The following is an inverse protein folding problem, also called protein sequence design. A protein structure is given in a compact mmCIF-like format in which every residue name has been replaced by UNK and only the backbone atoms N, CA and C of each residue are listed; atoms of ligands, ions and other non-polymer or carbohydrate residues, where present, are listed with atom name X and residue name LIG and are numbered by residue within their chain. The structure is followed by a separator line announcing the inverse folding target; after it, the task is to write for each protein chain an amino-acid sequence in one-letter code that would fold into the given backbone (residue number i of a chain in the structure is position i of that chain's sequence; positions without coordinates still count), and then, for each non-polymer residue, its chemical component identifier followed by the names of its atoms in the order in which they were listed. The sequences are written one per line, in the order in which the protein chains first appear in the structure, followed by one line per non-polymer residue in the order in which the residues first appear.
data_IF_522302788346
#
_entry.id   IF_522302788346
#
_cell.length_a   1.000
_cell.length_b   1.000
_cell.length_c   1.000
_cell.angle_alpha   90.00
_cell.angle_beta   90.00
_cell.angle_gamma   90.00
#
_symmetry.space_group_name_H-M   'P 1'
#
loop_
_entity.id
_entity.type
_entity.pdbx_description
1 polymer ?
#
# COMPACT_ATOMS: atom_id res chain seq x y z
N UNK A 1 5.08 12.16 -11.08
CA UNK A 1 3.42 12.62 -10.65
C UNK A 1 3.35 12.41 -9.01
N UNK A 2 3.59 11.24 -8.41
CA UNK A 2 3.27 11.11 -7.17
C UNK A 2 4.15 11.89 -6.36
N UNK A 3 5.89 11.68 -6.53
CA UNK A 3 6.81 12.32 -5.91
C UNK A 3 6.61 13.43 -5.97
N UNK A 4 6.66 14.57 -7.34
CA UNK A 4 6.56 15.54 -7.28
C UNK A 4 4.83 16.45 -6.47
N UNK A 5 4.02 15.60 -6.11
CA UNK A 5 2.71 15.94 -5.88
C UNK A 5 2.69 15.95 -4.21
N UNK A 6 3.46 14.84 -3.78
CA UNK A 6 2.89 14.12 -1.72
C UNK A 6 4.40 14.51 -1.68
N UNK A 7 5.00 15.37 -1.92
CA UNK A 7 6.62 15.81 -1.51
C UNK A 7 7.65 14.83 -0.74
N UNK A 8 7.35 13.63 -1.18
CA UNK A 8 7.91 12.16 -0.96
C UNK A 8 9.01 11.83 -1.54
N UNK A 9 10.12 11.19 -0.73
CA UNK A 9 10.81 10.68 -1.64
C UNK A 9 10.03 9.17 -1.85
N UNK A 10 9.22 8.87 -1.56
CA UNK A 10 8.56 7.54 -1.93
C UNK A 10 7.42 8.01 -2.94
N UNK A 11 7.30 6.87 -4.15
CA UNK A 11 6.32 6.91 -5.22
C UNK A 11 5.70 5.73 -4.92
N UNK A 12 6.11 4.31 -4.12
CA UNK A 12 5.24 2.99 -4.30
C UNK A 12 5.92 2.45 -3.01
N UNK A 13 4.71 1.38 -2.80
CA UNK A 13 4.74 0.54 -1.50
C UNK A 13 4.57 -0.82 -2.16
N UNK A 14 4.73 -1.87 -1.79
CA UNK A 14 4.44 -3.01 -1.88
C UNK A 14 4.62 -3.88 -0.79
N UNK A 15 4.32 -5.47 -0.70
CA UNK A 15 4.40 -5.91 0.94
C UNK A 15 4.45 -7.21 0.30
N UNK A 16 5.86 -8.10 0.79
CA UNK A 16 6.48 -9.20 0.55
C UNK A 16 5.65 -10.24 1.70
N UNK A 17 5.38 -11.27 1.14
CA UNK A 17 5.30 -12.89 2.46
C UNK A 17 6.18 -13.43 1.89
N UNK A 18 7.06 -13.08 3.05
CA UNK A 18 8.58 -14.05 2.60
C UNK A 18 8.28 -15.58 3.21
N UNK A 19 7.29 -16.44 3.45
CA UNK A 19 7.26 -17.51 3.64
C UNK A 19 6.87 -17.64 2.00
N UNK A 20 5.87 -17.39 1.85
CA UNK A 20 5.43 -18.34 0.18
C UNK A 20 6.26 -17.05 -0.99
N UNK A 21 7.25 -16.92 -0.86
CA UNK A 21 8.34 -15.71 -1.68
C UNK A 21 6.85 -15.06 -2.77
N UNK A 22 6.02 -14.57 -2.64
CA UNK A 22 4.92 -13.72 -2.75
C UNK A 22 5.01 -12.14 -2.66
N UNK A 23 5.11 -11.29 -3.61
CA UNK A 23 5.18 -9.52 -3.44
C UNK A 23 3.53 -9.54 -4.06
N UNK A 24 2.78 -8.60 -3.22
CA UNK A 24 1.67 -7.96 -3.85
C UNK A 24 1.79 -6.21 -3.75
N UNK A 25 1.39 -5.20 -4.54
CA UNK A 25 1.58 -4.80 -4.99
C UNK A 25 0.71 -4.24 -6.40
N UNK A 26 -0.09 -2.76 -6.01
CA UNK A 26 -0.66 -2.36 -7.33
C UNK A 26 0.04 -1.32 -8.15
N UNK A 27 0.60 -1.74 -8.96
CA UNK A 27 0.96 -0.30 -10.16
C UNK A 27 0.06 0.37 -11.17
N UNK A 28 0.74 1.26 -11.17
CA UNK A 28 0.55 2.23 -12.80
C UNK A 28 -0.08 1.30 -13.84
N UNK A 29 -0.95 1.29 -14.48
CA UNK A 29 -0.76 0.47 -15.81
C UNK A 29 -0.76 -1.14 -15.69
N UNK A 30 -1.13 -1.07 -14.50
CA UNK A 30 -0.86 -3.39 -14.57
C UNK A 30 -2.07 -3.30 -14.11
N UNK A 31 -2.43 -2.24 -12.28
CA UNK A 31 -3.46 -2.77 -11.24
C UNK A 31 -2.95 -3.61 -9.97
N UNK A 32 -3.81 -4.56 -9.71
CA UNK A 32 -2.92 -5.26 -8.29
C UNK A 32 -2.38 -6.64 -9.06
N UNK A 33 -1.38 -7.10 -8.81
CA UNK A 33 -0.50 -8.20 -8.98
C UNK A 33 0.25 -8.83 -8.12
N UNK A 34 0.37 -10.31 -8.43
CA UNK A 34 1.32 -10.86 -7.70
C UNK A 34 2.45 -11.10 -8.59
N UNK A 35 3.66 -10.50 -8.19
CA UNK A 35 4.85 -11.08 -8.18
C UNK A 35 6.02 -11.90 -7.53
N UNK A 36 6.98 -12.39 -7.55
CA UNK A 36 8.27 -12.68 -7.08
C UNK A 36 8.67 -12.45 -5.91
N UNK A 37 8.51 -12.76 -4.39
CA UNK A 37 9.60 -11.73 -3.87
C UNK A 37 10.77 -11.34 -3.68
N UNK A 38 11.45 -11.85 -4.40
CA UNK A 38 12.63 -11.09 -5.07
C UNK A 38 13.04 -10.33 -6.30
N UNK A 39 11.89 -9.31 -6.62
CA UNK A 39 11.35 -8.92 -7.75
C UNK A 39 12.59 -7.34 -7.25
N UNK A 40 12.48 -6.75 -5.99
CA UNK A 40 13.25 -5.39 -5.61
C UNK A 40 14.85 -5.98 -5.05
N UNK A 41 15.41 -7.37 -4.91
CA UNK A 41 16.15 -7.53 -4.15
C UNK A 41 17.40 -7.18 -4.67
N UNK A 42 17.24 -6.97 -6.15
CA UNK A 42 18.39 -6.01 -6.25
C UNK A 42 18.41 -3.96 -6.56
N UNK A 43 17.14 -3.89 -6.26
CA UNK A 43 17.27 -2.71 -5.80
C UNK A 43 17.54 -1.89 -4.39
N UNK A 44 17.97 -0.86 -4.38
CA UNK A 44 17.58 -0.23 -2.70
C UNK A 44 17.02 0.45 -2.08
N UNK A 45 15.90 -0.73 -1.51
CA UNK A 45 14.73 -0.46 -1.08
C UNK A 45 15.05 -0.19 0.26
N UNK A 46 14.38 0.95 1.10
CA UNK A 46 13.81 0.69 2.32
C UNK A 46 13.07 0.01 2.46
N UNK A 47 13.52 -1.10 2.91
CA UNK A 47 13.10 -2.21 3.79
C UNK A 47 12.57 -2.57 5.16
N UNK A 48 11.42 -2.38 5.78
CA UNK A 48 10.83 -2.93 6.89
C UNK A 48 10.19 -4.34 7.19
N UNK A 49 10.89 -4.80 7.95
CA UNK A 49 9.94 -6.36 8.62
C UNK A 49 9.73 -6.00 10.12
N UNK A 50 8.40 -6.92 9.99
CA UNK A 50 8.18 -7.21 10.99
C UNK A 50 8.01 -9.04 11.05
N UNK A 51 7.92 -9.28 12.57
CA UNK A 51 7.99 -10.99 13.02
C UNK A 51 6.89 -11.01 13.71
N UNK A 52 5.56 -9.54 13.68
CA UNK A 52 4.81 -10.02 14.39
C UNK A 52 3.07 -10.25 14.43
N UNK A 53 3.57 -11.31 13.39
CA UNK A 53 2.18 -11.65 12.36
C UNK A 53 1.89 -12.73 13.06
N UNK A 54 0.71 -12.81 13.31
CA UNK A 54 0.13 -14.19 13.66
C UNK A 54 -0.29 -15.22 12.58
N UNK A 55 -0.08 -16.45 12.78
CA UNK A 55 -0.39 -17.28 11.32
C UNK A 55 -1.90 -17.13 10.83
N UNK A 56 -3.10 -16.80 11.05
CA UNK A 56 -4.59 -16.83 10.80
C UNK A 56 -4.23 -15.13 10.28
N UNK A 57 -3.23 -13.93 10.81
CA UNK A 57 -3.73 -12.93 10.28
C UNK A 57 -2.84 -12.84 8.83
N UNK A 58 -1.84 -14.19 8.40
CA UNK A 58 -0.78 -14.44 7.53
C UNK A 58 -1.74 -15.06 6.36
N UNK A 59 -2.11 -15.82 7.02
CA UNK A 59 -3.20 -16.60 5.90
C UNK A 59 -4.35 -15.77 5.59
N UNK A 60 -4.57 -15.29 6.42
CA UNK A 60 -5.53 -14.01 6.11
C UNK A 60 -5.69 -12.82 4.73
N UNK A 61 -4.17 -12.23 5.06
CA UNK A 61 -3.69 -11.48 4.19
C UNK A 61 -3.24 -11.98 2.76
N UNK A 62 -2.81 -12.98 3.08
CA UNK A 62 -2.17 -13.80 1.31
C UNK A 62 -3.64 -14.14 0.49
N UNK A 63 -4.37 -14.96 1.30
CA UNK A 63 -5.88 -15.09 0.64
C UNK A 63 -6.45 -13.93 0.41
N UNK A 64 -6.60 -12.69 1.15
CA UNK A 64 -7.20 -11.44 0.14
C UNK A 64 -6.09 -11.19 -1.15
N UNK A 65 -5.12 -10.94 -0.62
CA UNK A 65 -4.29 -10.68 -1.97
C UNK A 65 -4.67 -11.63 -3.32
N UNK A 66 -4.37 -13.10 -3.17
CA UNK A 66 -5.05 -13.83 -4.07
C UNK A 66 -6.13 -13.55 -4.81
N UNK A 67 -6.93 -12.88 -3.90
CA UNK A 67 -8.71 -13.28 -4.42
C UNK A 67 -8.41 -11.58 -4.81
N UNK A 68 -8.23 -10.63 -4.55
CA UNK A 68 -8.12 -9.42 -5.30
C UNK A 68 -7.28 -9.52 -7.14
N UNK A 69 -5.92 -10.41 -6.95
CA UNK A 69 -5.38 -10.50 -8.00
C UNK A 69 -6.00 -11.06 -8.78
N UNK A 70 -6.76 -12.65 -8.61
CA UNK A 70 -7.84 -13.39 -8.80
C UNK A 70 -9.00 -12.55 -10.09
N UNK A 71 -9.14 -11.31 -9.78
CA UNK A 71 -10.26 -9.93 -9.80
C UNK A 71 -9.64 -9.14 -11.37
N UNK A 72 -8.51 -9.39 -10.86
CA UNK A 72 -7.91 -7.94 -11.56
C UNK A 72 -7.95 -6.94 -11.96
N UNK A 73 -8.19 -6.17 -10.57
CA UNK A 73 -8.48 -4.85 -9.87
C UNK A 73 -7.69 -3.92 -10.34
N UNK A 74 -8.41 -2.92 -10.94
CA UNK A 74 -7.30 -1.90 -12.00
C UNK A 74 -6.73 -0.94 -10.66
N UNK A 75 -5.37 -0.26 -11.30
CA UNK A 75 -5.34 0.70 -10.08
C UNK A 75 -5.79 1.82 -10.61
N UNK A 76 -6.06 2.40 -9.25
CA UNK A 76 -7.45 3.57 -8.80
C UNK A 76 -6.44 4.90 -9.25
N UNK A 77 -6.28 5.57 -10.76
CA UNK A 77 -5.73 6.80 -10.62
C UNK A 77 -6.45 7.68 -9.99
N UNK A 78 -7.75 7.61 -10.19
CA UNK A 78 -8.57 8.80 -9.26
C UNK A 78 -8.30 9.02 -8.18
N UNK A 79 -8.15 7.82 -7.56
CA UNK A 79 -7.78 7.92 -5.68
C UNK A 79 -6.34 7.76 -5.82
N UNK A 80 -5.18 8.11 -7.06
CA UNK A 80 -3.94 8.22 -6.17
C UNK A 80 -3.82 9.69 -6.73
N UNK A 81 -4.83 10.49 -7.59
CA UNK A 81 -4.87 11.52 -7.98
C UNK A 81 -5.66 12.53 -6.48
N UNK A 82 -6.81 11.68 -5.77
CA UNK A 82 -7.33 12.57 -4.53
C UNK A 82 -6.26 12.58 -3.50
N UNK A 83 -5.40 11.30 -3.45
CA UNK A 83 -4.12 11.62 -2.77
C UNK A 83 -3.21 12.26 -2.93
N UNK A 84 -2.84 12.81 -4.17
CA UNK A 84 -2.41 14.58 -4.36
C UNK A 84 -3.04 14.97 -4.13
N UNK A 85 -4.14 15.37 -4.08
CA UNK A 85 -4.82 16.83 -3.66
C UNK A 85 -4.74 17.15 -1.86
N UNK A 86 -5.13 15.51 -1.22
CA UNK A 86 -4.79 15.58 -0.08
C UNK A 86 -3.23 16.39 0.33
N UNK A 87 -2.30 15.76 -0.20
CA UNK A 87 -0.94 16.42 -0.21
C UNK A 87 -1.09 17.79 -0.25
N UNK A 88 -1.59 18.16 -1.17
CA UNK A 88 -1.15 19.74 -1.60
C UNK A 88 -2.38 20.77 -0.82
N UNK A 89 -3.82 20.39 -0.95
CA UNK A 89 -4.50 20.94 0.40
C UNK A 89 -5.31 20.40 1.56
N UNK A 90 -4.66 19.65 1.60
CA UNK A 90 -5.05 18.91 2.91
C UNK A 90 -5.81 17.74 3.31
N UNK A 91 -6.44 17.32 4.07
CA UNK A 91 -7.52 15.98 4.04
C UNK A 91 -8.89 16.19 3.72
N UNK A 92 -9.04 17.43 3.98
CA UNK A 92 -10.35 17.70 3.89
C UNK A 92 -10.32 17.66 1.79
N UNK A 93 -10.13 18.32 1.70
CA UNK A 93 -9.59 18.58 -0.10
C UNK A 93 -9.59 17.31 -0.86
N UNK A 94 -8.80 16.02 0.01
CA UNK A 94 -8.82 14.82 -0.54
C UNK A 94 -10.07 14.21 -0.61
N UNK A 95 -10.58 14.09 0.86
CA UNK A 95 -12.13 13.51 0.63
C UNK A 95 -12.68 14.36 -0.43
N UNK A 96 -13.32 15.03 -0.37
CA UNK A 96 -13.71 15.78 -1.47
C UNK A 96 -13.65 15.21 -3.10
N UNK A 97 -12.75 15.65 -2.66
CA UNK A 97 -12.26 14.41 -4.52
C UNK A 97 -12.21 13.28 -4.53
N UNK A 98 -11.97 12.40 -3.71
CA UNK A 98 -12.31 10.78 -3.63
C UNK A 98 -13.73 10.63 -3.54
N UNK A 99 -14.80 11.32 -3.02
CA UNK A 99 -15.82 11.40 -3.04
C UNK A 99 -16.68 11.30 -4.55
N UNK A 100 -16.10 12.63 -4.75
CA UNK A 100 -16.17 13.33 -6.25
C UNK A 100 -15.75 12.16 -7.49
N UNK A 101 -14.79 11.26 -6.98
CA UNK A 101 -14.08 10.60 -8.45
C UNK A 101 -15.18 8.94 -7.81
N UNK A 102 -15.64 9.01 -7.00
CA UNK A 102 -16.30 7.40 -6.95
C UNK A 102 -17.37 7.05 -7.28
N UNK A 103 -18.23 8.12 -7.84
CA UNK A 103 -19.33 7.93 -8.57
C UNK A 103 -19.47 7.26 -9.77
N UNK A 104 -20.46 6.03 -9.79
CA UNK A 104 -20.05 5.31 -10.83
C UNK A 104 -19.22 4.25 -11.27
N UNK A 105 -18.46 3.52 -10.07
CA UNK A 105 -16.92 2.94 -10.00
C UNK A 105 -16.78 1.59 -10.10
N UNK A 106 -16.32 0.72 -11.07
CA UNK A 106 -15.53 -0.42 -10.61
C UNK A 106 -14.67 -0.63 -9.77
N UNK A 107 -14.57 -1.44 -8.66
CA UNK A 107 -13.44 -1.03 -7.74
C UNK A 107 -12.23 -1.23 -8.38
N UNK A 108 -11.54 -0.38 -7.26
CA UNK A 108 -9.66 -0.03 -7.92
C UNK A 108 -9.11 -0.03 -6.71
N UNK A 109 -7.65 -0.03 -7.12
CA UNK A 109 -6.77 -0.13 -5.69
C UNK A 109 -5.56 1.12 -6.38
N UNK A 110 -4.90 1.75 -4.75
CA UNK A 110 -3.47 1.97 -5.55
C UNK A 110 -2.56 1.65 -4.41
N UNK A 111 -1.48 1.67 -4.78
CA UNK A 111 -0.44 0.87 -3.54
C UNK A 111 -0.49 0.44 -1.99
N UNK A 112 -0.74 2.18 -1.63
CA UNK A 112 -0.72 1.91 0.31
C UNK A 112 -1.95 2.02 0.62
N UNK A 113 -3.33 1.92 -0.34
CA UNK A 113 -4.54 1.30 0.26
C UNK A 113 -4.53 -0.11 0.37
N UNK A 114 -3.90 -0.61 -0.66
CA UNK A 114 -3.69 -2.46 -0.87
C UNK A 114 -3.00 -2.75 0.67
N UNK A 115 -1.59 -1.96 0.49
CA UNK A 115 -1.13 -2.32 2.29
C UNK A 115 -1.87 -2.32 3.11
N UNK A 116 -2.48 -0.64 3.22
CA UNK A 116 -2.79 -0.22 5.13
C UNK A 116 -4.28 -1.45 5.17
N UNK A 117 -4.77 -1.88 4.19
CA UNK A 117 -5.95 -2.85 4.20
C UNK A 117 -5.39 -4.34 4.44
N UNK A 118 -4.49 -4.49 3.87
CA UNK A 118 -3.87 -6.24 4.63
C UNK A 118 -3.08 -5.80 5.78
N UNK A 119 -2.93 -4.98 5.97
CA UNK A 119 -2.06 -4.41 7.53
C UNK A 119 -2.88 -4.33 9.05
N UNK A 120 -4.33 -4.00 8.34
CA UNK A 120 -5.28 -3.70 9.58
C UNK A 120 -5.84 -4.92 9.75
N UNK A 121 -5.65 -6.10 8.87
CA UNK A 121 -5.65 -7.58 9.37
C UNK A 121 -4.82 -8.18 10.81
N UNK A 122 -3.33 -7.37 10.35
CA UNK A 122 -2.53 -8.21 11.27
C UNK A 122 -2.26 -7.05 12.76
N UNK A 123 -3.23 -5.96 12.45
CA UNK A 123 -3.20 -4.74 13.19
C UNK A 123 -4.31 -4.07 13.03
N UNK A 124 -5.28 -4.29 14.06
CA UNK A 124 -6.28 -3.60 13.28
C UNK A 124 -6.68 -1.85 14.43
N UNK A 125 -5.25 -1.67 14.79
CA UNK A 125 -5.56 -0.42 15.55
C UNK A 125 -4.67 0.42 14.68
N UNK A 126 -4.06 -0.11 13.37
CA UNK A 126 -3.31 0.52 12.52
C UNK A 126 -4.07 1.61 11.55
N UNK A 127 -3.22 3.06 11.43
CA UNK A 127 -4.17 3.89 11.11
C UNK A 127 -4.94 4.12 11.60
N UNK A 128 -5.99 4.42 12.65
CA UNK A 128 -6.93 4.17 13.23
C UNK A 128 -7.91 5.38 12.70
N UNK A 129 -8.96 4.93 12.12
CA UNK A 129 -10.30 6.04 11.71
C UNK A 129 -9.47 6.54 9.89
N UNK A 130 -8.87 6.37 10.03
CA UNK A 130 -8.74 6.32 8.37
C UNK A 130 -8.68 5.89 7.06
N UNK A 131 -9.80 6.82 6.09
CA UNK A 131 -9.89 6.22 4.71
C UNK A 131 -8.46 5.95 4.08
N UNK A 132 -8.86 4.05 3.98
CA UNK A 132 -7.36 3.70 3.53
C UNK A 132 -6.90 4.23 1.92
N UNK A 133 -7.85 4.52 1.17
CA UNK A 133 -7.83 5.31 0.06
C UNK A 133 -7.22 6.72 -0.20
N UNK A 134 -6.93 7.53 0.98
CA UNK A 134 -6.24 8.52 1.22
C UNK A 134 -4.75 8.39 1.89
N UNK A 135 -4.46 7.11 2.19
CA UNK A 135 -3.41 7.01 2.86
C UNK A 135 -2.20 7.03 1.86
N UNK A 136 -1.27 8.02 2.13
CA UNK A 136 0.10 8.13 0.82
C UNK A 136 0.88 7.31 1.31
N UNK A 137 2.13 6.73 0.29
CA UNK A 137 3.06 6.07 0.49
C UNK A 137 4.29 6.77 2.15
N UNK A 138 3.83 8.04 1.97
CA UNK A 138 4.77 8.07 2.93
C UNK A 138 4.30 8.07 4.51
N UNK A 139 2.47 8.15 4.00
CA UNK A 139 2.12 8.17 5.88
C UNK A 139 2.43 6.70 6.15
N UNK A 140 1.77 5.87 5.33
CA UNK A 140 2.20 4.70 5.58
C UNK A 140 3.71 4.18 6.28
N UNK A 141 4.47 4.63 5.41
CA UNK A 141 5.78 4.69 5.58
C UNK A 141 5.71 5.14 7.30
N UNK A 142 6.08 6.50 7.86
CA UNK A 142 6.08 6.48 8.75
C UNK A 142 4.91 6.31 9.58
N UNK A 143 3.96 5.76 9.70
CA UNK A 143 2.73 4.66 10.78
C UNK A 143 3.93 3.19 11.12
N UNK A 144 4.48 2.79 9.59
CA UNK A 144 5.31 1.74 9.88
C UNK A 144 6.40 1.70 11.02
N UNK A 145 7.26 3.39 10.80
CA UNK A 145 8.42 3.00 11.48
C UNK A 145 8.07 3.09 13.03
N UNK A 146 7.18 3.18 13.57
CA UNK A 146 6.35 3.07 14.89
C UNK A 146 6.21 1.66 15.23
N UNK A 147 5.77 0.78 14.08
CA UNK A 147 5.45 -0.53 14.66
C UNK A 147 6.57 -2.05 14.56
N UNK A 148 7.39 -1.36 13.10
CA UNK A 148 8.21 -2.22 12.56
C UNK A 148 9.69 -2.37 13.23
N UNK A 149 10.74 -2.85 13.02
CA UNK A 149 12.37 -2.89 13.25
C UNK A 149 12.43 -2.17 11.55
N UNK A 150 13.34 -1.47 11.48
CA UNK A 150 14.41 -0.85 10.26
C UNK A 150 14.96 -2.48 10.02
N UNK A 151 15.12 -2.72 8.81
CA UNK A 151 16.30 -3.73 8.88
C UNK A 151 17.04 -3.12 7.80
N UNK A 152 18.29 -2.76 8.22
CA UNK A 152 19.04 -2.50 7.10
C UNK A 152 19.48 -3.05 6.55
N UNK A 153 19.49 -3.59 5.24
CA UNK A 153 20.05 -4.96 4.47
C UNK A 153 21.71 -4.48 4.91
N UNK A 154 22.03 -5.14 5.14
CA UNK A 154 23.80 -5.30 5.17
C UNK A 154 23.94 -5.74 3.76
N UNK A 155 24.53 -5.57 3.17
CA UNK A 155 25.03 -5.41 1.80
C UNK A 155 26.46 -6.34 1.98
N UNK A 156 26.32 -7.11 2.56
CA UNK A 156 28.20 -8.41 2.57
C UNK A 156 28.62 -8.64 1.24
#
# INVERSE_FOLDING_TARGET
MVTRVTKSRWSHVALRFDPDNILVEALAGKGLILQSGQKYDEWTPSLFVTKQVSPAAYDSMISLARRWAARHIPYGYRTCAAIGVKELFGRHAGQLALDRFAQNQMETLVCSEVLVTLWRIANPAFLPGGEARLVSPNEFLQALKSECSFAEIDKQ
#
